data_IF_173576676772
#
_entry.id   IF_173576676772
#
_cell.length_a   1.000
_cell.length_b   1.000
_cell.length_c   1.000
_cell.angle_alpha   90.00
_cell.angle_beta   90.00
_cell.angle_gamma   90.00
#
_symmetry.space_group_name_H-M   'P 1'
#
loop_
_entity.id
_entity.type
_entity.pdbx_description
1 polymer ?
#
# COMPACT_ATOMS: atom_id res chain seq x y z
N UNK A 1 11.08 -53.22 -12.18
CA UNK A 1 10.14 -53.02 -10.86
C UNK A 1 9.87 -50.57 -10.31
N UNK A 2 10.44 -50.17 -11.28
CA UNK A 2 10.26 -48.71 -10.76
C UNK A 2 9.64 -48.09 -12.18
N UNK A 3 9.44 -49.01 -13.41
CA UNK A 3 8.59 -48.01 -14.80
C UNK A 3 6.92 -48.17 -14.01
N UNK A 4 6.34 -48.98 -13.74
CA UNK A 4 5.29 -49.12 -12.89
C UNK A 4 4.81 -47.81 -11.99
N UNK A 5 5.94 -47.94 -10.90
CA UNK A 5 5.95 -46.69 -9.72
C UNK A 5 5.72 -45.20 -10.65
N UNK A 6 6.66 -45.13 -11.66
CA UNK A 6 6.75 -43.77 -11.93
C UNK A 6 5.43 -43.60 -13.08
N UNK A 7 5.02 -44.56 -13.29
CA UNK A 7 3.72 -43.90 -14.33
C UNK A 7 2.34 -44.06 -13.56
N UNK A 8 2.45 -44.57 -12.32
CA UNK A 8 0.95 -44.66 -11.23
C UNK A 8 1.62 -42.87 -10.49
N UNK A 9 3.22 -42.78 -10.70
CA UNK A 9 3.38 -41.40 -9.96
C UNK A 9 2.47 -40.17 -10.69
N UNK A 10 2.63 -39.62 -12.10
CA UNK A 10 2.51 -39.22 -12.79
C UNK A 10 1.07 -39.01 -13.11
N UNK A 11 0.19 -40.16 -13.46
CA UNK A 11 -1.91 -40.30 -13.12
C UNK A 11 -1.41 -39.37 -11.86
N UNK A 12 -1.22 -39.97 -10.88
CA UNK A 12 -1.77 -39.31 -9.47
C UNK A 12 -1.17 -38.14 -9.75
N UNK A 13 -0.36 -37.52 -9.66
CA UNK A 13 0.01 -36.10 -9.91
C UNK A 13 -1.02 -35.50 -11.12
N UNK A 14 -1.22 -35.99 -12.17
CA UNK A 14 -2.12 -35.58 -13.28
C UNK A 14 -3.27 -35.09 -12.60
N UNK A 15 -4.13 -36.14 -11.91
CA UNK A 15 -5.35 -36.27 -11.49
C UNK A 15 -5.48 -35.05 -10.50
N UNK A 16 -4.63 -35.16 -9.02
CA UNK A 16 -4.48 -33.92 -8.18
C UNK A 16 -4.59 -33.14 -8.82
N UNK A 17 -3.65 -32.16 -9.51
CA UNK A 17 -3.34 -30.93 -10.21
C UNK A 17 -4.87 -30.80 -11.06
N UNK A 18 -5.78 -31.65 -11.72
CA UNK A 18 -6.66 -31.42 -12.34
C UNK A 18 -7.87 -31.03 -10.81
N UNK A 19 -7.98 -32.00 -10.36
CA UNK A 19 -8.79 -31.74 -8.84
C UNK A 19 -8.40 -30.47 -8.14
N UNK A 20 -7.35 -30.22 -7.88
CA UNK A 20 -7.07 -28.38 -7.53
C UNK A 20 -7.15 -27.60 -8.36
N UNK A 21 -6.75 -27.74 -9.80
CA UNK A 21 -7.38 -26.59 -10.90
C UNK A 21 -8.45 -26.52 -11.35
N UNK A 22 -9.24 -27.34 -11.71
CA UNK A 22 -10.77 -27.42 -11.91
C UNK A 22 -11.84 -27.85 -10.97
N UNK A 23 -11.74 -28.64 -10.14
CA UNK A 23 -12.58 -28.85 -9.20
C UNK A 23 -12.58 -28.09 -7.63
N UNK A 24 -11.55 -27.69 -7.23
CA UNK A 24 -11.66 -26.81 -5.76
C UNK A 24 -11.06 -25.26 -6.60
N UNK A 25 -11.31 -24.84 -8.02
CA UNK A 25 -11.07 -23.47 -8.87
C UNK A 25 -9.69 -22.49 -8.10
N UNK A 26 -9.04 -23.47 -7.35
CA UNK A 26 -7.46 -22.60 -7.01
C UNK A 26 -7.11 -21.55 -7.85
N UNK A 27 -7.29 -21.04 -8.46
CA UNK A 27 -6.79 -20.17 -10.15
C UNK A 27 -8.05 -19.00 -9.20
N UNK A 28 -9.43 -18.88 -9.00
CA UNK A 28 -9.94 -18.26 -8.41
C UNK A 28 -9.76 -17.95 -7.42
N UNK A 29 -9.46 -19.06 -6.14
CA UNK A 29 -8.57 -18.24 -4.97
C UNK A 29 -7.44 -17.35 -4.68
N UNK A 30 -7.02 -17.84 -6.27
CA UNK A 30 -5.47 -17.05 -6.10
C UNK A 30 -5.77 -15.73 -6.81
N UNK A 31 -7.00 -15.76 -8.05
CA UNK A 31 -7.10 -13.90 -8.22
C UNK A 31 -8.11 -13.43 -7.10
N UNK A 32 -9.26 -13.94 -5.80
CA UNK A 32 -9.53 -13.14 -4.84
C UNK A 32 -8.23 -13.04 -3.97
N UNK A 33 -7.65 -13.35 -3.74
CA UNK A 33 -6.12 -13.04 -2.64
C UNK A 33 -5.41 -11.79 -3.60
N UNK A 34 -5.57 -11.90 -4.83
CA UNK A 34 -4.60 -10.88 -5.68
C UNK A 34 -5.60 -10.04 -5.51
N UNK A 35 -6.62 -9.72 -5.91
CA UNK A 35 -7.70 -8.39 -6.01
C UNK A 35 -7.82 -8.22 -4.70
N UNK A 36 -8.44 -8.67 -3.32
CA UNK A 36 -8.46 -7.92 -2.17
C UNK A 36 -7.32 -7.76 -1.56
N UNK A 37 -6.44 -8.84 -0.92
CA UNK A 37 -5.42 -8.54 -0.13
C UNK A 37 -4.29 -7.37 -0.90
N UNK A 38 -4.42 -7.14 -2.33
CA UNK A 38 -3.31 -6.03 -2.85
C UNK A 38 -4.10 -4.97 -3.64
N UNK A 39 -5.52 -5.22 -2.89
CA UNK A 39 -6.20 -3.80 -3.62
C UNK A 39 -6.07 -3.70 -5.07
N UNK A 40 -5.91 -4.44 -5.95
CA UNK A 40 -5.84 -4.13 -7.42
C UNK A 40 -7.37 -4.21 -8.36
N UNK A 41 -8.84 -5.22 -7.35
CA UNK A 41 -9.77 -4.66 -7.60
C UNK A 41 -10.11 -3.23 -6.84
N UNK A 42 -10.13 -2.18 -8.18
CA UNK A 42 -10.35 -0.86 -8.34
C UNK A 42 -11.38 -0.46 -7.22
N UNK A 43 -12.84 -1.09 -7.32
CA UNK A 43 -14.23 -0.66 -6.75
C UNK A 43 -13.78 -0.79 -5.35
N UNK A 44 -13.11 -2.43 -5.04
CA UNK A 44 -13.00 -2.44 -3.27
C UNK A 44 -12.11 -2.22 -2.70
N UNK A 45 -11.23 -1.87 -3.76
CA UNK A 45 -10.05 -1.34 -2.80
C UNK A 45 -10.47 0.48 -2.48
N UNK A 46 -10.92 0.84 -3.55
CA UNK A 46 -11.02 2.32 -3.28
C UNK A 46 -12.53 2.50 -2.29
N UNK A 47 -13.22 1.57 -2.02
CA UNK A 47 -14.52 1.14 -0.78
C UNK A 47 -13.51 1.23 -0.18
N UNK A 48 -13.43 0.40 0.17
CA UNK A 48 -12.50 -0.44 1.91
C UNK A 48 -11.57 0.54 2.29
N UNK A 49 -10.61 1.91 1.46
CA UNK A 49 -10.31 2.34 1.89
C UNK A 49 -10.82 3.61 2.29
N UNK A 50 -11.67 4.20 1.30
CA UNK A 50 -12.70 5.68 1.78
C UNK A 50 -13.16 5.63 3.29
N UNK A 51 -14.21 4.54 2.97
CA UNK A 51 -14.97 4.18 4.69
C UNK A 51 -14.11 3.70 5.59
N UNK A 52 -12.91 3.23 5.79
CA UNK A 52 -12.07 2.99 6.93
C UNK A 52 -11.45 4.57 6.79
N UNK A 53 -11.09 5.04 6.62
CA UNK A 53 -10.43 6.57 6.70
C UNK A 53 -11.09 6.85 6.68
N UNK A 54 -12.42 7.28 6.35
CA UNK A 54 -13.33 8.13 6.94
C UNK A 54 -13.53 8.35 8.13
N UNK A 55 -14.15 6.57 8.33
CA UNK A 55 -14.98 6.26 9.58
C UNK A 55 -13.98 6.73 10.99
N UNK A 56 -12.41 5.79 10.79
CA UNK A 56 -11.61 6.50 11.74
C UNK A 56 -11.65 8.04 12.27
N UNK A 57 -11.20 9.25 10.70
CA UNK A 57 -11.52 10.68 11.35
C UNK A 57 -12.57 10.84 11.93
N UNK A 58 -13.63 10.14 12.06
CA UNK A 58 -14.70 10.36 12.99
C UNK A 58 -14.75 9.90 13.97
N UNK A 59 -14.34 8.76 14.24
CA UNK A 59 -14.51 8.14 15.81
C UNK A 59 -13.50 8.82 16.69
N UNK A 60 -14.15 9.27 17.93
CA UNK A 60 -13.83 9.04 18.78
C UNK A 60 -12.72 8.33 19.68
N UNK A 61 -13.13 7.08 19.66
CA UNK A 61 -12.79 5.93 20.56
C UNK A 61 -12.54 4.80 19.64
N UNK A 62 -10.91 4.29 19.53
CA UNK A 62 -11.07 3.09 18.34
C UNK A 62 -11.51 2.20 18.54
N UNK A 63 -12.24 1.93 19.60
CA UNK A 63 -13.01 0.90 19.79
C UNK A 63 -14.26 0.64 18.82
N UNK A 64 -15.27 1.89 18.63
CA UNK A 64 -16.27 1.85 18.33
C UNK A 64 -16.02 1.84 16.42
N UNK A 65 -14.80 1.80 16.16
CA UNK A 65 -14.29 1.61 14.22
C UNK A 65 -13.78 -0.24 14.60
N UNK A 66 -12.75 -0.63 15.48
CA UNK A 66 -12.53 -2.01 15.41
C UNK A 66 -13.69 -2.90 16.28
N UNK A 67 -14.81 -2.32 16.18
CA UNK A 67 -15.78 -3.42 16.14
C UNK A 67 -16.23 -4.60 15.35
N UNK A 68 -16.54 -5.84 15.88
CA UNK A 68 -16.71 -6.55 14.12
C UNK A 68 -18.19 -6.31 13.50
N UNK A 69 -18.97 -5.83 14.12
CA UNK A 69 -20.31 -5.12 13.30
C UNK A 69 -19.78 -4.08 12.09
N UNK A 70 -19.08 -3.16 12.60
CA UNK A 70 -18.41 -2.05 11.77
C UNK A 70 -17.48 -1.97 10.71
N UNK A 71 -16.22 -2.97 11.24
CA UNK A 71 -15.84 -4.04 10.21
C UNK A 71 -16.39 -5.01 9.02
N UNK A 72 -17.13 -5.48 9.64
CA UNK A 72 -18.11 -6.54 8.48
C UNK A 72 -18.93 -5.74 7.47
N UNK A 73 -19.06 -4.38 8.41
CA UNK A 73 -20.63 -3.41 7.44
C UNK A 73 -19.51 -2.89 6.42
N UNK A 74 -18.06 -2.62 6.76
CA UNK A 74 -17.40 -1.83 5.68
C UNK A 74 -17.07 -3.23 5.22
N UNK A 75 -16.47 -4.25 5.31
CA UNK A 75 -16.00 -5.31 4.38
C UNK A 75 -17.45 -5.62 3.61
N UNK A 76 -18.58 -6.01 3.95
CA UNK A 76 -19.66 -6.22 3.31
C UNK A 76 -20.14 -5.20 2.15
N UNK A 77 -19.92 -4.12 2.19
CA UNK A 77 -20.26 -2.34 1.21
C UNK A 77 -18.93 -2.24 0.57
N UNK A 78 -18.02 -2.97 0.99
CA UNK A 78 -16.74 -3.14 -0.13
C UNK A 78 -16.66 -3.80 -1.48
N UNK A 79 -17.05 -4.94 -0.66
CA UNK A 79 -17.65 -6.00 -1.90
C UNK A 79 -18.82 -5.27 -2.69
N UNK A 80 -18.74 -5.11 -4.10
CA UNK A 80 -20.03 -4.41 -4.96
C UNK A 80 -20.30 -5.43 -5.56
N UNK A 81 -19.26 -6.19 -6.21
CA UNK A 81 -20.08 -7.52 -7.18
C UNK A 81 -19.66 -8.91 -6.39
N UNK A 82 -20.36 -9.87 -6.72
CA UNK A 82 -20.57 -11.55 -5.89
C UNK A 82 -19.63 -12.10 -6.71
N UNK A 83 -18.36 -12.08 -5.65
CA UNK A 83 -16.72 -12.68 -6.11
C UNK A 83 -17.05 -14.28 -5.25
N UNK A 84 -17.14 -15.39 -5.65
CA UNK A 84 -17.23 -16.76 -5.15
C UNK A 84 -16.64 -16.70 -3.85
N UNK A 85 -15.58 -16.12 -3.58
CA UNK A 85 -14.84 -16.20 -2.36
C UNK A 85 -14.55 -15.17 -1.87
N UNK A 86 -15.68 -14.09 -1.80
CA UNK A 86 -15.63 -12.97 -0.88
C UNK A 86 -16.41 -13.35 0.99
N UNK A 87 -17.03 -14.40 0.56
CA UNK A 87 -17.59 -15.02 2.16
C UNK A 87 -16.50 -15.47 2.93
N UNK A 88 -15.18 -15.75 2.29
CA UNK A 88 -14.47 -16.60 2.99
C UNK A 88 -13.44 -15.23 3.57
N UNK A 89 -13.73 -13.94 3.45
CA UNK A 89 -13.11 -12.29 3.76
C UNK A 89 -13.42 -12.21 5.22
N UNK A 90 -12.56 -11.68 6.00
CA UNK A 90 -13.00 -11.30 7.39
C UNK A 90 -11.97 -10.19 7.62
N UNK A 91 -12.26 -9.27 8.71
CA UNK A 91 -11.60 -8.12 9.33
C UNK A 91 -11.22 -8.94 10.52
N UNK A 92 -9.77 -9.32 10.89
CA UNK A 92 -9.41 -9.30 12.21
C UNK A 92 -8.83 -8.20 13.15
N UNK A 93 -8.69 -8.00 13.99
CA UNK A 93 -8.22 -6.71 15.00
C UNK A 93 -6.89 -7.66 15.86
N UNK A 94 -5.96 -7.22 15.55
CA UNK A 94 -4.43 -7.52 16.19
C UNK A 94 -4.32 -7.05 17.47
N UNK A 95 -4.94 -5.85 18.05
CA UNK A 95 -5.17 -5.26 18.99
C UNK A 95 -5.73 -3.79 19.19
N UNK A 96 -6.04 -3.47 20.05
CA UNK A 96 -7.10 -1.82 20.10
C UNK A 96 -6.28 -0.77 21.00
N UNK A 97 -6.18 -0.10 20.36
CA UNK A 97 -4.57 1.42 20.43
C UNK A 97 -5.88 2.01 21.16
N UNK A 98 -5.27 2.90 22.47
CA UNK A 98 -5.99 3.44 23.29
C UNK A 98 -6.00 4.77 22.83
N UNK A 99 -5.85 5.25 22.08
CA UNK A 99 -6.16 6.30 21.06
C UNK A 99 -5.21 6.11 19.87
N UNK A 100 -6.17 7.04 18.70
CA UNK A 100 -5.20 7.05 16.84
C UNK A 100 -4.22 8.00 17.21
N UNK A 101 -3.30 7.48 16.58
CA UNK A 101 -1.93 8.51 16.58
C UNK A 101 -2.24 8.83 15.05
N UNK A 102 -2.72 10.21 14.33
CA UNK A 102 -2.93 10.35 13.26
C UNK A 102 -1.51 10.63 12.83
N UNK A 103 -0.73 11.23 13.66
CA UNK A 103 1.14 11.43 13.48
C UNK A 103 1.69 10.06 12.90
N UNK A 104 1.27 8.97 13.08
CA UNK A 104 2.12 7.60 13.17
C UNK A 104 1.38 7.27 11.85
N UNK A 105 2.43 6.89 11.18
CA UNK A 105 2.34 5.82 9.23
C UNK A 105 1.70 4.36 10.15
N UNK A 106 2.36 3.96 10.69
CA UNK A 106 1.68 2.34 11.54
C UNK A 106 0.16 2.19 12.00
N UNK A 107 -0.79 3.45 11.91
CA UNK A 107 -2.45 4.01 12.82
C UNK A 107 -2.83 2.70 12.30
N UNK A 108 -3.31 2.29 11.09
CA UNK A 108 -3.63 1.27 10.71
C UNK A 108 -3.46 -0.20 10.74
N UNK A 109 -1.57 -0.74 11.25
CA UNK A 109 -1.51 -1.70 11.65
C UNK A 109 -1.90 -2.43 12.93
N UNK A 110 -3.32 -1.99 13.32
CA UNK A 110 -4.10 -3.02 14.11
C UNK A 110 -5.28 -3.78 13.52
N UNK A 111 -5.60 -3.41 12.52
CA UNK A 111 -6.22 -4.37 11.35
C UNK A 111 -5.68 -5.01 10.70
N UNK A 112 -6.14 -6.31 10.05
CA UNK A 112 -5.56 -7.33 9.54
C UNK A 112 -6.95 -7.79 8.36
N UNK A 113 -6.28 -8.51 7.59
CA UNK A 113 -7.41 -8.60 6.14
C UNK A 113 -7.37 -10.40 6.77
N UNK A 114 -7.87 -11.37 7.15
CA UNK A 114 -7.96 -12.54 6.90
C UNK A 114 -8.94 -13.52 5.79
N UNK A 115 -8.31 -14.26 5.73
CA UNK A 115 -9.19 -15.03 4.61
C UNK A 115 -9.02 -16.71 4.75
N UNK A 116 -10.13 -16.73 4.96
CA UNK A 116 -10.48 -18.69 5.55
C UNK A 116 -10.25 -19.36 4.21
N UNK A 117 -9.48 -20.64 4.92
CA UNK A 117 -9.67 -21.31 3.64
C UNK A 117 -9.70 -22.96 4.04
N UNK A 118 -11.14 -23.46 3.30
CA UNK A 118 -11.35 -25.34 4.13
C UNK A 118 -10.56 -25.80 3.76
N UNK A 119 -10.51 -27.27 3.77
CA UNK A 119 -9.74 -28.31 3.39
C UNK A 119 -10.39 -28.66 2.15
N UNK A 120 -9.71 -28.71 0.85
CA UNK A 120 -8.59 -29.62 0.89
C UNK A 120 -7.74 -28.26 0.66
N UNK A 121 -7.78 -26.93 0.46
CA UNK A 121 -7.21 -26.26 -0.43
C UNK A 121 -6.16 -25.21 0.49
N UNK A 122 -6.17 -25.29 1.55
CA UNK A 122 -5.17 -24.94 2.76
C UNK A 122 -3.91 -25.82 2.76
N UNK A 123 -3.65 -26.84 1.83
CA UNK A 123 -2.56 -27.60 1.81
C UNK A 123 -1.65 -26.73 0.65
N UNK A 124 -2.26 -25.81 -0.03
CA UNK A 124 -1.65 -24.75 -0.91
C UNK A 124 -1.45 -23.20 0.11
N UNK A 125 -2.49 -22.72 0.35
CA UNK A 125 -2.90 -22.02 1.32
C UNK A 125 -2.74 -21.77 2.82
N UNK A 126 -1.12 -21.78 3.04
CA UNK A 126 -0.96 -22.28 3.96
C UNK A 126 -1.10 -21.02 5.14
N UNK A 127 -1.66 -20.64 6.84
CA UNK A 127 -1.75 -19.56 7.13
C UNK A 127 -0.27 -19.02 7.29
N UNK A 128 0.94 -19.36 6.84
CA UNK A 128 2.03 -19.02 7.19
C UNK A 128 2.31 -18.01 5.19
N UNK A 129 1.55 -18.38 4.32
CA UNK A 129 1.45 -17.54 3.64
C UNK A 129 0.42 -16.60 3.61
N UNK A 130 -0.63 -17.02 3.66
CA UNK A 130 -1.86 -15.80 4.32
C UNK A 130 -1.53 -14.77 5.01
N UNK A 131 -0.72 -14.69 5.97
CA UNK A 131 0.29 -13.78 6.82
C UNK A 131 0.95 -13.07 6.32
N UNK A 132 1.70 -13.33 4.80
CA UNK A 132 2.38 -12.71 4.50
C UNK A 132 1.68 -11.57 3.20
N UNK A 133 0.09 -12.41 2.68
CA UNK A 133 -0.34 -11.31 2.29
C UNK A 133 -1.31 -10.46 2.75
N UNK A 134 -1.39 -10.28 4.36
CA UNK A 134 -1.71 -9.72 5.08
C UNK A 134 -0.71 -8.63 5.49
N UNK A 135 0.49 -8.76 5.69
CA UNK A 135 1.79 -7.94 5.89
C UNK A 135 1.94 -7.00 4.74
N UNK A 136 1.25 -7.58 3.41
CA UNK A 136 1.80 -6.68 1.80
C UNK A 136 -0.06 -5.96 1.88
N UNK A 137 -0.88 -6.30 2.31
CA UNK A 137 -2.16 -5.54 2.74
C UNK A 137 -1.92 -4.14 3.15
N UNK A 138 -0.93 -4.50 4.64
CA UNK A 138 -1.34 -3.41 5.10
C UNK A 138 -0.23 -2.55 4.96
N UNK A 139 0.97 -2.86 4.45
CA UNK A 139 1.72 -1.94 3.32
C UNK A 139 1.03 -0.98 2.48
N UNK A 140 0.32 -1.90 1.84
CA UNK A 140 -0.66 -0.90 0.54
C UNK A 140 -1.51 0.12 1.39
N UNK A 141 -2.11 -0.65 2.66
CA UNK A 141 -3.32 0.05 2.97
C UNK A 141 -2.73 1.53 3.71
N UNK A 142 -1.12 1.40 4.11
CA UNK A 142 -0.46 3.11 4.49
C UNK A 142 -0.57 3.77 3.46
N UNK A 143 0.16 2.78 2.39
CA UNK A 143 0.32 3.97 1.01
C UNK A 143 -0.92 4.92 0.54
N UNK A 144 -2.22 4.06 0.44
CA UNK A 144 -3.47 4.45 0.15
C UNK A 144 -4.00 5.48 1.23
N UNK A 145 -3.43 5.54 2.58
CA UNK A 145 -3.72 6.50 3.87
C UNK A 145 -3.34 7.78 3.56
N UNK A 146 -1.66 7.43 3.41
CA UNK A 146 -0.99 8.98 3.06
C UNK A 146 -1.70 9.24 1.64
N UNK A 147 -1.93 8.99 0.42
CA UNK A 147 -2.43 9.48 -0.45
C UNK A 147 -3.68 10.46 -0.28
N UNK A 148 -5.05 9.85 0.41
CA UNK A 148 -6.15 9.67 0.77
C UNK A 148 -5.58 10.87 1.95
N UNK A 149 -4.79 11.10 2.38
CA UNK A 149 -4.73 12.64 3.51
C UNK A 149 -4.50 13.73 2.32
N UNK A 150 -3.74 13.65 1.36
CA UNK A 150 -3.01 14.34 0.50
C UNK A 150 -3.83 14.93 -0.30
N UNK A 151 -4.66 14.36 -0.65
CA UNK A 151 -5.76 14.42 -1.66
C UNK A 151 -6.84 15.49 -0.65
N UNK A 152 -7.04 15.30 0.45
CA UNK A 152 -7.88 16.04 1.72
C UNK A 152 -7.45 17.36 1.81
N UNK A 153 -6.11 17.64 1.54
CA UNK A 153 -5.29 18.73 1.84
C UNK A 153 -5.72 19.32 0.52
N UNK A 154 -5.33 19.26 -0.51
CA UNK A 154 -5.70 19.58 -1.72
C UNK A 154 -7.43 20.26 -1.96
N UNK A 155 -7.63 19.21 -1.63
CA UNK A 155 -9.96 19.55 -1.18
C UNK A 155 -10.07 20.67 -0.36
N UNK A 156 -9.41 20.79 0.60
CA UNK A 156 -9.14 21.89 1.96
C UNK A 156 -8.42 23.34 1.54
N UNK A 157 -7.88 23.18 1.01
CA UNK A 157 -6.70 24.22 0.26
C UNK A 157 -7.63 24.84 -1.15
N UNK A 158 -8.13 24.07 -1.55
CA UNK A 158 -8.98 25.03 -2.91
C UNK A 158 -9.98 25.04 -2.35
N UNK A 159 -10.88 24.78 -1.67
CA UNK A 159 -12.43 25.04 -1.13
C UNK A 159 -11.48 26.89 0.04
N UNK A 160 -10.94 27.13 0.44
CA UNK A 160 -10.27 27.98 1.60
C UNK A 160 -9.74 28.92 0.47
N UNK A 161 -8.81 28.85 -0.56
CA UNK A 161 -9.00 30.19 -2.11
C UNK A 161 -9.96 30.64 -2.48
N UNK A 162 -11.09 29.51 -2.43
CA UNK A 162 -12.49 29.97 -2.87
C UNK A 162 -13.35 30.88 -1.92
N UNK A 163 -13.21 30.16 -1.01
CA UNK A 163 -14.06 31.41 0.21
C UNK A 163 -12.92 32.40 -0.06
N UNK A 164 -12.19 32.30 0.01
CA UNK A 164 -11.64 33.83 0.30
C UNK A 164 -10.41 34.14 -0.96
N UNK A 165 -10.46 35.00 -1.77
CA UNK A 165 -9.65 34.74 -3.56
C UNK A 165 -8.26 35.44 -3.39
N UNK A 166 -8.29 36.45 -1.92
CA UNK A 166 -6.73 37.09 -1.83
C UNK A 166 -5.84 36.03 -1.40
N UNK A 167 -5.65 34.55 -1.28
CA UNK A 167 -5.20 33.74 -1.32
C UNK A 167 -4.22 33.05 -2.11
N UNK A 168 -4.69 33.48 -3.29
CA UNK A 168 -4.08 32.83 -4.29
C UNK A 168 -3.00 34.03 -4.83
N UNK A 169 -3.07 35.20 -4.69
CA UNK A 169 -1.94 36.17 -4.55
C UNK A 169 -0.87 36.24 -3.27
N UNK A 170 -1.20 35.11 -2.65
CA UNK A 170 -0.13 34.74 -1.13
C UNK A 170 1.23 34.13 -1.78
N UNK A 171 1.98 34.24 -1.66
CA UNK A 171 3.13 33.64 -2.37
C UNK A 171 3.92 32.16 -1.36
N UNK A 172 3.31 32.77 0.16
CA UNK A 172 2.75 31.18 0.64
C UNK A 172 2.22 30.07 1.04
N UNK A 173 0.91 30.69 -0.07
CA UNK A 173 0.13 29.72 -0.33
C UNK A 173 0.42 28.95 -1.43
N UNK A 174 1.18 30.06 -2.41
CA UNK A 174 1.46 28.97 -3.52
C UNK A 174 2.94 27.95 -3.14
N UNK A 175 3.56 28.36 -2.80
CA UNK A 175 4.55 27.52 -2.00
C UNK A 175 4.04 26.30 -1.18
N UNK A 176 3.06 26.62 -0.70
CA UNK A 176 2.55 25.12 -0.19
C UNK A 176 1.96 24.32 -0.78
N UNK A 177 1.40 24.80 -1.93
CA UNK A 177 0.36 24.10 -3.39
C UNK A 177 1.70 23.26 -3.61
N UNK A 178 3.23 23.90 -4.03
CA UNK A 178 4.27 23.22 -4.67
C UNK A 178 4.57 21.83 -3.94
N UNK A 179 4.86 22.52 -2.35
CA UNK A 179 5.37 21.39 -1.42
C UNK A 179 4.62 19.85 -1.56
N UNK A 180 3.04 20.34 -1.26
CA UNK A 180 1.67 19.63 -1.33
C UNK A 180 2.19 18.20 -2.48
N UNK A 181 2.20 19.62 -3.74
CA UNK A 181 2.76 18.65 -4.86
C UNK A 181 3.30 17.72 -4.87
N UNK A 182 4.40 18.48 -4.60
CA UNK A 182 6.03 17.14 -4.76
C UNK A 182 5.66 15.78 -3.70
N UNK A 183 5.26 16.43 -2.47
CA UNK A 183 4.78 15.01 -1.44
C UNK A 183 4.03 14.22 -2.44
N UNK A 184 3.19 14.68 -2.81
CA UNK A 184 1.92 13.52 -4.20
C UNK A 184 2.69 13.08 -4.97
N UNK A 185 3.78 13.58 -5.53
CA UNK A 185 4.00 13.03 -6.89
C UNK A 185 5.13 12.06 -6.21
N UNK A 186 5.85 12.13 -5.33
CA UNK A 186 6.71 10.93 -4.40
C UNK A 186 5.72 9.83 -4.14
N UNK A 187 4.46 10.16 -3.56
CA UNK A 187 4.10 9.04 -3.13
C UNK A 187 3.17 8.28 -4.11
N UNK A 188 2.29 8.87 -5.16
CA UNK A 188 1.99 8.68 -6.36
C UNK A 188 2.93 7.56 -7.11
N UNK A 189 4.37 8.20 -7.46
CA UNK A 189 5.00 7.02 -7.98
C UNK A 189 5.56 6.27 -7.43
N UNK A 190 5.82 5.96 -6.02
CA UNK A 190 5.43 5.14 -5.43
C UNK A 190 4.22 3.90 -5.27
N UNK A 191 3.75 4.35 -5.33
CA UNK A 191 1.85 3.43 -5.53
C UNK A 191 2.10 2.93 -6.77
N UNK A 192 2.92 3.94 -7.71
CA UNK A 192 2.53 2.98 -9.53
C UNK A 192 3.47 2.03 -9.51
N UNK A 193 5.02 2.29 -8.68
CA UNK A 193 6.02 0.96 -9.08
C UNK A 193 5.16 -0.38 -8.49
N UNK A 194 4.67 0.08 -6.58
CA UNK A 194 4.30 -1.30 -6.56
C UNK A 194 3.25 -1.67 -7.11
N UNK A 195 1.94 -0.99 -7.60
CA UNK A 195 1.06 -1.61 -8.44
C UNK A 195 1.56 -2.09 -9.80
N UNK A 196 2.19 -1.23 -10.52
CA UNK A 196 2.93 -1.91 -12.15
C UNK A 196 3.80 -2.66 -12.32
N UNK A 197 5.00 -2.56 -11.72
CA UNK A 197 6.43 -3.56 -11.28
C UNK A 197 5.83 -4.59 -11.03
N UNK A 198 5.88 -4.14 -8.69
CA UNK A 198 6.19 -5.17 -8.15
C UNK A 198 4.99 -5.80 -7.75
N UNK A 199 3.66 -5.56 -8.00
CA UNK A 199 2.11 -6.86 -7.91
C UNK A 199 2.01 -7.08 -9.56
N UNK A 200 2.14 -6.70 -10.77
CA UNK A 200 1.73 -7.13 -11.48
C UNK A 200 3.22 -7.75 -12.18
N UNK A 201 4.19 -7.14 -12.36
CA UNK A 201 5.00 -7.82 -12.93
C UNK A 201 5.33 -9.40 -12.02
N UNK A 202 5.26 -9.50 -10.72
CA UNK A 202 5.31 -10.89 -10.22
C UNK A 202 3.82 -11.62 -10.36
N UNK A 203 3.02 -10.92 -10.90
CA UNK A 203 2.02 -12.24 -10.92
C UNK A 203 1.99 -12.78 -12.33
N UNK A 204 2.29 -11.86 -13.29
CA UNK A 204 2.70 -12.33 -14.51
C UNK A 204 3.55 -13.77 -14.58
N UNK A 205 4.59 -13.35 -13.75
CA UNK A 205 6.19 -14.56 -13.87
C UNK A 205 4.88 -15.67 -13.35
N UNK A 206 4.02 -15.62 -11.64
CA UNK A 206 3.60 -16.45 -11.01
C UNK A 206 2.94 -17.15 -11.86
N UNK A 207 2.44 -16.69 -12.92
CA UNK A 207 1.13 -18.03 -14.30
C UNK A 207 1.89 -18.18 -15.57
N UNK A 208 2.98 -17.23 -15.58
CA UNK A 208 4.24 -18.48 -16.64
C UNK A 208 5.08 -19.71 -15.47
N UNK A 209 5.25 -19.42 -14.84
CA UNK A 209 5.47 -20.79 -13.85
C UNK A 209 4.47 -22.13 -14.02
N UNK A 210 3.38 -21.15 -13.16
CA UNK A 210 2.13 -22.09 -12.90
C UNK A 210 2.19 -22.96 -13.89
N UNK A 211 2.06 -22.83 -15.23
CA UNK A 211 1.76 -23.54 -16.85
C UNK A 211 2.80 -24.84 -16.59
N UNK A 212 4.27 -24.47 -16.34
CA UNK A 212 5.33 -25.46 -16.23
C UNK A 212 5.07 -26.64 -14.68
N UNK A 213 3.91 -26.26 -14.14
CA UNK A 213 3.65 -27.15 -12.37
C UNK A 213 3.21 -28.51 -13.16
N UNK A 214 4.19 -29.50 -12.29
CA UNK A 214 3.38 -30.89 -12.48
C UNK A 214 3.16 -31.78 -11.55
N UNK A 215 3.65 -31.25 -10.19
CA UNK A 215 3.19 -31.59 -8.99
C UNK A 215 2.40 -30.71 -8.40
N UNK A 216 1.73 -31.11 -7.17
CA UNK A 216 0.81 -30.34 -6.41
C UNK A 216 2.08 -29.82 -5.07
N UNK A 217 2.75 -30.12 -5.18
CA UNK A 217 4.36 -29.73 -4.42
C UNK A 217 4.96 -28.44 -5.33
N UNK A 218 4.68 -28.94 -6.42
CA UNK A 218 5.57 -27.27 -6.98
C UNK A 218 4.78 -26.06 -7.41
N UNK A 219 3.20 -26.50 -7.58
CA UNK A 219 2.04 -25.20 -6.94
C UNK A 219 2.61 -24.64 -6.19
N UNK A 220 2.81 -25.45 -4.56
CA UNK A 220 3.00 -24.78 -3.30
C UNK A 220 4.15 -23.92 -3.55
N UNK A 221 5.40 -24.57 -3.80
CA UNK A 221 6.53 -23.76 -3.72
C UNK A 221 6.67 -22.68 -4.66
N UNK A 222 5.68 -22.73 -5.67
CA UNK A 222 5.57 -21.34 -7.31
C UNK A 222 4.93 -20.36 -6.01
N UNK A 223 3.37 -20.79 -5.71
CA UNK A 223 2.89 -19.88 -4.66
C UNK A 223 3.62 -19.31 -3.53
N UNK A 224 4.43 -20.05 -2.99
CA UNK A 224 5.09 -19.46 -1.61
C UNK A 224 6.33 -18.49 -2.21
N UNK A 225 7.19 -18.59 -3.14
CA UNK A 225 7.85 -17.87 -3.71
C UNK A 225 7.40 -16.99 -4.21
N UNK A 226 6.18 -16.66 -5.20
CA UNK A 226 5.47 -15.78 -5.50
C UNK A 226 4.85 -14.84 -4.10
N UNK A 227 4.72 -15.09 -3.39
CA UNK A 227 4.69 -14.24 -2.02
C UNK A 227 5.75 -13.80 -1.20
N UNK A 228 6.73 -14.70 -1.61
CA UNK A 228 7.91 -14.21 -0.86
C UNK A 228 8.60 -12.79 -2.21
N UNK A 229 8.61 -13.33 -3.33
CA UNK A 229 8.90 -12.29 -4.03
C UNK A 229 8.55 -11.18 -3.76
N UNK A 230 6.75 -10.90 -4.04
CA UNK A 230 6.16 -9.39 -3.78
C UNK A 230 6.56 -9.01 -2.45
N UNK A 231 6.99 -9.37 -0.87
CA UNK A 231 7.43 -8.83 -0.17
C UNK A 231 8.90 -8.39 -0.88
N UNK A 232 9.58 -8.92 -1.02
CA UNK A 232 11.11 -8.40 -1.30
C UNK A 232 11.02 -7.53 -1.86
N UNK A 233 10.30 -7.12 -3.12
CA UNK A 233 10.53 -6.16 -4.35
C UNK A 233 9.45 -5.26 -3.97
N UNK A 234 8.29 -5.15 -2.67
CA UNK A 234 8.02 -4.10 -1.65
C UNK A 234 8.98 -3.79 -0.55
N UNK A 235 10.16 -4.19 -0.56
CA UNK A 235 11.03 -3.88 0.39
C UNK A 235 10.78 -3.78 1.65
N UNK A 236 10.31 -4.83 2.19
CA UNK A 236 9.47 -5.75 3.27
C UNK A 236 10.54 -6.83 4.08
N UNK A 237 11.51 -6.60 3.36
CA UNK A 237 12.22 -7.63 3.86
C UNK A 237 13.52 -6.90 4.95
N UNK A 238 14.04 -7.78 5.26
CA UNK A 238 15.23 -7.36 6.51
C UNK A 238 16.55 -6.32 6.31
N UNK A 239 16.71 -6.94 4.98
CA UNK A 239 17.91 -6.22 4.42
C UNK A 239 17.91 -4.75 3.67
N UNK A 240 16.06 -4.50 3.56
CA UNK A 240 15.54 -3.23 2.79
C UNK A 240 15.44 -2.82 4.10
N UNK A 241 15.47 -3.01 5.07
CA UNK A 241 14.89 -2.32 6.71
C UNK A 241 15.57 -0.55 6.89
N UNK A 242 16.15 -0.21 6.49
CA UNK A 242 17.13 1.07 6.10
C UNK A 242 16.23 2.00 5.36
N UNK A 243 15.58 1.09 3.86
CA UNK A 243 14.78 2.07 3.23
C UNK A 243 13.34 1.97 3.93
N UNK A 244 12.95 1.01 4.39
CA UNK A 244 11.40 0.62 4.73
C UNK A 244 11.40 2.08 6.05
N UNK A 245 12.73 1.90 6.78
CA UNK A 245 12.60 3.24 7.73
C UNK A 245 12.16 4.36 7.67
N UNK A 246 13.04 5.13 6.56
CA UNK A 246 13.56 6.33 5.70
C UNK A 246 11.60 6.36 5.08
N UNK A 247 10.91 5.66 4.22
CA UNK A 247 10.22 5.50 3.66
C UNK A 247 9.17 6.08 4.98
N UNK A 248 9.16 5.30 5.85
CA UNK A 248 8.30 5.41 7.28
C UNK A 248 8.10 7.12 7.57
N UNK A 249 9.43 7.58 7.85
CA UNK A 249 9.80 8.22 8.19
C UNK A 249 9.18 9.87 6.99
N UNK A 250 9.12 9.53 5.53
CA UNK A 250 8.72 10.53 4.50
C UNK A 250 7.28 10.32 4.93
N UNK A 251 6.54 9.35 5.00
CA UNK A 251 5.19 9.12 5.23
C UNK A 251 4.60 10.06 6.41
N UNK A 252 5.62 9.87 7.91
CA UNK A 252 5.45 10.86 8.60
C UNK A 252 5.67 12.00 8.50
N UNK A 253 6.95 12.13 7.77
CA UNK A 253 6.39 13.90 7.56
C UNK A 253 5.46 14.93 7.06
N UNK A 254 5.17 13.67 6.05
CA UNK A 254 3.55 14.51 5.01
C UNK A 254 2.25 14.28 6.55
N UNK A 255 2.08 13.23 7.31
CA UNK A 255 1.27 13.20 8.32
C UNK A 255 1.53 15.00 9.17
N UNK A 256 2.54 15.10 9.31
CA UNK A 256 2.98 16.43 10.37
C UNK A 256 2.27 17.42 9.68
N UNK A 257 2.90 17.40 7.98
CA UNK A 257 2.44 18.60 7.09
C UNK A 257 0.71 18.84 7.20
N UNK A 258 0.38 17.72 6.99
CA UNK A 258 -1.18 17.46 7.28
C UNK A 258 -1.51 17.99 8.25
N UNK A 259 -0.78 17.82 9.78
CA UNK A 259 -1.95 17.76 10.99
C UNK A 259 -1.49 19.62 11.17
N UNK A 260 -0.23 20.41 10.73
CA UNK A 260 0.02 21.83 10.72
C UNK A 260 -0.80 22.29 9.39
N UNK A 261 -1.37 22.04 8.78
CA UNK A 261 -2.50 22.66 7.75
C UNK A 261 -3.37 22.91 7.93
N UNK A 262 -3.87 21.69 8.93
CA UNK A 262 -5.24 21.81 9.67
C UNK A 262 -5.25 22.49 10.53
N UNK A 263 -4.28 22.72 11.66
CA UNK A 263 -4.15 23.53 13.03
C UNK A 263 -4.54 24.76 13.11
N UNK A 264 -4.50 26.07 11.94
CA UNK A 264 -4.63 27.41 12.45
C UNK A 264 -5.00 27.37 10.68
N UNK A 265 -6.84 28.58 10.86
CA UNK A 265 -6.81 29.37 9.23
C UNK A 265 -5.48 30.29 9.16
N UNK A 266 -6.03 29.76 7.83
CA UNK A 266 -5.00 31.40 7.25
C UNK A 266 -5.66 32.69 7.96
N UNK A 267 -4.15 33.80 8.34
CA UNK A 267 -4.46 35.17 8.63
C UNK A 267 -4.29 36.34 7.60
N UNK A 268 -5.19 37.16 7.43
CA UNK A 268 -4.90 38.41 6.66
C UNK A 268 -4.23 39.38 7.03
N UNK A 269 -2.64 39.73 7.06
CA UNK A 269 -1.55 40.47 7.59
C UNK A 269 -2.09 41.79 6.93
N UNK A 270 -2.29 43.29 7.60
CA UNK A 270 -2.78 44.19 7.39
C UNK A 270 -1.62 44.73 6.88
N UNK A 271 0.21 44.63 7.44
CA UNK A 271 0.90 45.14 7.52
C UNK A 271 1.48 44.57 5.64
N UNK A 272 1.43 43.53 5.42
CA UNK A 272 1.93 42.62 4.06
C UNK A 272 1.22 43.02 3.19
N UNK A 273 -0.61 43.35 3.64
CA UNK A 273 -1.71 43.30 2.51
C UNK A 273 -2.10 41.70 2.06
N UNK A 274 -1.71 40.58 2.87
CA UNK A 274 -1.70 39.58 1.99
C UNK A 274 -2.00 38.27 3.22
N UNK A 275 -2.16 37.40 2.83
CA UNK A 275 -2.75 36.03 3.92
C UNK A 275 -1.02 35.53 4.27
N UNK A 276 -1.28 35.07 5.30
CA UNK A 276 -0.10 34.26 6.00
C UNK A 276 -0.72 33.00 6.78
N UNK A 277 0.01 32.29 6.69
CA UNK A 277 -0.08 31.22 7.76
C UNK A 277 0.34 30.98 8.95
N UNK A 278 -0.19 30.87 9.92
CA UNK A 278 0.68 31.71 10.96
C UNK A 278 2.02 30.39 11.70
N UNK A 279 1.75 28.94 10.35
CA UNK A 279 3.14 28.33 11.12
C UNK A 279 3.57 27.70 9.66
N UNK A 280 3.75 28.81 8.81
CA UNK A 280 4.41 28.63 7.71
C UNK A 280 6.06 28.53 7.70
N UNK A 281 6.66 29.49 8.44
CA UNK A 281 8.45 28.29 9.21
C UNK A 281 8.37 27.11 9.48
N UNK A 282 7.48 26.76 10.72
CA UNK A 282 7.23 24.96 10.59
C UNK A 282 7.19 24.31 9.32
N UNK A 283 6.07 24.49 8.42
CA UNK A 283 5.59 24.36 7.30
C UNK A 283 6.74 24.03 6.75
N UNK A 284 7.80 25.25 6.39
CA UNK A 284 8.58 24.78 5.54
C UNK A 284 9.97 23.84 5.97
N UNK A 285 9.58 23.94 7.63
CA UNK A 285 10.84 23.08 8.43
C UNK A 285 10.69 21.68 8.00
N UNK A 286 8.97 21.17 8.03
CA UNK A 286 8.69 19.84 7.66
C UNK A 286 8.73 19.31 6.25
N UNK A 287 8.98 20.28 5.36
CA UNK A 287 9.11 20.38 3.98
C UNK A 287 10.26 19.61 3.62
N UNK A 288 11.50 20.79 3.94
CA UNK A 288 12.89 20.49 4.44
C UNK A 288 13.24 18.79 4.47
N UNK A 289 13.25 18.43 5.71
CA UNK A 289 13.00 17.54 6.12
C UNK A 289 12.48 16.39 5.26
N UNK A 290 11.33 16.73 4.60
CA UNK A 290 10.76 15.55 4.02
C UNK A 290 12.22 15.26 2.80
N UNK A 291 12.16 16.65 2.04
CA UNK A 291 12.55 16.71 0.70
C UNK A 291 14.57 15.63 0.69
N UNK A 292 14.89 16.25 2.38
CA UNK A 292 15.97 15.39 2.55
C UNK A 292 16.28 13.79 2.68
N UNK A 293 14.92 13.47 3.50
CA UNK A 293 14.50 11.98 3.03
C UNK A 293 14.10 11.60 1.80
N UNK A 294 13.65 11.88 0.99
CA UNK A 294 13.34 11.36 -0.57
C UNK A 294 14.39 11.34 -1.19
N UNK A 295 15.32 12.98 -1.16
CA UNK A 295 16.64 12.52 -1.75
C UNK A 295 17.43 11.53 -1.47
N UNK A 296 17.64 10.90 0.17
CA UNK A 296 17.88 9.62 0.70
C UNK A 296 17.47 8.41 0.20
N UNK A 297 16.30 8.83 0.45
CA UNK A 297 15.63 7.33 -0.57
C UNK A 297 16.48 7.22 -1.71
N UNK A 298 16.18 7.74 -2.55
CA UNK A 298 16.26 7.90 -3.97
C UNK A 298 18.16 7.89 -4.39
N UNK A 299 19.13 8.00 -3.23
CA UNK A 299 20.61 7.78 -3.34
C UNK A 299 20.99 6.36 -3.09
N UNK A 300 19.93 6.01 -2.14
CA UNK A 300 19.82 4.63 -1.68
C UNK A 300 19.38 3.75 -2.19
N UNK A 301 18.20 3.84 -2.94
CA UNK A 301 17.61 2.82 -4.12
C UNK A 301 18.57 3.04 -5.25
N UNK A 302 19.20 3.80 -5.81
CA UNK A 302 20.73 4.16 -7.01
C UNK A 302 21.36 3.26 -6.99
N UNK A 303 22.09 3.21 -5.58
CA UNK A 303 23.19 2.65 -5.11
C UNK A 303 22.55 0.87 -4.94
N UNK A 304 21.10 0.74 -4.46
CA UNK A 304 20.77 -0.74 -4.67
C UNK A 304 20.78 -1.38 -5.98
N UNK A 305 19.87 -0.15 -6.82
CA UNK A 305 19.90 -0.99 -8.12
C UNK A 305 21.30 -1.71 -8.90
N UNK A 306 21.99 0.04 -8.65
CA UNK A 306 23.78 -0.40 -9.42
C UNK A 306 24.50 -1.91 -8.46
N UNK A 307 23.95 -2.26 -7.28
CA UNK A 307 24.68 -3.33 -6.62
C UNK A 307 24.35 -4.69 -7.61
N UNK A 308 22.76 -4.49 -7.80
CA UNK A 308 22.41 -5.58 -8.71
C UNK A 308 21.31 -6.27 -8.46
N UNK A 309 21.84 -5.76 -6.60
CA UNK A 309 20.64 -6.22 -5.80
C UNK A 309 18.99 -6.68 -5.85
N UNK A 310 18.84 -5.33 -6.26
CA UNK A 310 17.31 -5.32 -6.62
C UNK A 310 16.65 -4.35 -8.24
N UNK A 311 16.85 -4.84 -9.74
CA UNK A 311 17.03 -4.65 -10.99
C UNK A 311 15.42 -3.99 -10.92
N UNK A 312 14.52 -4.30 -10.26
CA UNK A 312 12.94 -3.86 -10.72
C UNK A 312 13.44 -1.95 -9.55
N UNK A 313 13.80 -1.80 -8.85
CA UNK A 313 14.19 -0.29 -8.47
C UNK A 313 14.55 0.37 -9.58
N UNK A 314 15.04 -0.11 -10.51
CA UNK A 314 15.73 0.72 -11.74
C UNK A 314 14.13 1.50 -12.03
N UNK A 315 13.09 0.69 -12.10
CA UNK A 315 11.79 1.28 -12.55
C UNK A 315 11.40 2.37 -11.68
N UNK A 316 11.67 2.19 -10.65
CA UNK A 316 11.00 3.18 -9.51
C UNK A 316 12.17 4.78 -9.75
N UNK A 317 13.23 4.42 -9.75
CA UNK A 317 14.03 5.77 -9.47
C UNK A 317 14.23 6.65 -11.10
N UNK A 318 13.65 5.97 -12.79
CA UNK A 318 13.33 6.38 -13.71
C UNK A 318 12.17 7.29 -13.11
N UNK A 319 11.08 6.53 -12.52
CA UNK A 319 9.72 7.48 -12.56
C UNK A 319 9.64 8.20 -11.36
N UNK A 320 10.95 8.45 -10.70
CA UNK A 320 11.25 9.52 -9.47
C UNK A 320 12.14 10.33 -9.94
N UNK A 321 12.35 10.21 -11.11
CA UNK A 321 13.70 11.53 -11.56
C UNK A 321 13.70 11.50 -13.14
N UNK A 322 12.29 10.85 -13.53
CA UNK A 322 12.07 11.13 -15.01
C UNK A 322 12.33 12.85 -15.64
N UNK A 323 12.63 14.00 -14.94
CA UNK A 323 12.42 15.48 -15.14
C UNK A 323 13.93 15.92 -14.45
N UNK A 324 14.78 14.77 -14.13
CA UNK A 324 16.60 15.33 -13.65
C UNK A 324 16.07 16.39 -11.82
N UNK A 325 15.32 16.14 -11.27
CA UNK A 325 14.74 16.53 -10.04
C UNK A 325 15.56 16.16 -8.84
N UNK A 326 15.79 15.04 -8.72
CA UNK A 326 17.35 14.70 -7.82
C UNK A 326 18.59 14.31 -8.50
N UNK A 327 19.41 15.35 -7.55
CA UNK A 327 20.93 14.87 -8.53
C UNK A 327 21.28 13.47 -8.13
N UNK A 328 21.79 13.36 -9.60
CA UNK A 328 22.26 11.76 -9.64
C UNK A 328 23.58 11.61 -9.17
N UNK A 329 24.37 12.73 -9.23
CA UNK A 329 25.98 12.72 -8.61
C UNK A 329 25.99 14.24 -7.63
N UNK A 330 27.28 13.57 -6.26
CA UNK A 330 28.10 14.58 -5.94
C UNK A 330 28.98 14.11 -6.15
#
# INVERSE_FOLDING_TARGET
MFPLCHTQTSLVNSALLKFFLQGEELLSHLHSLRNYFFLLDGDFGSNITSMLFERMYQVMRPVDLLNCVTLNSILSKAVMHPDPNSDKLSFGVKYVPPRFSFSSPLLLDCITLQYKVAWPINIIFTDAALRKYDDIFGYLLRLRHISWVLEGDFRRLKKEAKDRPGLLRSPQYHRLQLYRHEMMHFMHTLQNYVTATVLQGSWVELFQNLQNARTLDDLYRMHTAYVKMVLFRCLLNKQSASIQKSLLDAMRMILKFHAQIHSKAWQYSSVTSQYEHPRFSTLVQIYTCFHDIATFIFRFASKLANTGYQPCLNDLLLMLNINGFYPEHC
#
